data_IF_630432264224
#
_entry.id   IF_630432264224
#
_cell.length_a   1.000
_cell.length_b   1.000
_cell.length_c   1.000
_cell.angle_alpha   90.00
_cell.angle_beta   90.00
_cell.angle_gamma   90.00
#
_symmetry.space_group_name_H-M   'P 1'
#
loop_
_entity.id
_entity.type
_entity.pdbx_description
1 polymer ?
#
# COMPACT_ATOMS: atom_id res chain seq x y z
N UNK A 1 34.56 14.38 -27.39
CA UNK A 1 33.11 15.31 -27.07
C UNK A 1 31.81 14.54 -26.69
N UNK A 2 31.95 12.95 -27.16
CA UNK A 2 30.40 12.31 -26.10
C UNK A 2 30.91 11.92 -24.64
N UNK A 3 31.62 11.55 -24.60
CA UNK A 3 32.13 11.49 -22.99
C UNK A 3 31.91 12.46 -22.53
N UNK A 4 31.98 13.61 -22.57
CA UNK A 4 31.25 15.04 -21.61
C UNK A 4 30.11 14.78 -21.32
N UNK A 5 29.34 14.77 -22.90
CA UNK A 5 28.06 14.89 -22.53
C UNK A 5 27.57 13.88 -21.98
N UNK A 6 27.91 12.33 -21.64
CA UNK A 6 27.41 11.78 -20.98
C UNK A 6 27.66 11.54 -19.46
N UNK A 7 29.18 12.55 -19.08
CA UNK A 7 29.44 12.76 -17.81
C UNK A 7 28.19 14.07 -17.22
N UNK A 8 28.05 15.02 -17.67
CA UNK A 8 27.06 15.93 -17.90
C UNK A 8 26.04 15.42 -17.74
N UNK A 9 25.08 14.56 -17.79
CA UNK A 9 23.81 13.91 -18.36
C UNK A 9 24.18 13.01 -16.86
N UNK A 10 25.01 12.46 -16.26
CA UNK A 10 25.30 11.62 -15.56
C UNK A 10 25.47 12.37 -14.32
N UNK A 11 26.16 13.86 -13.83
CA UNK A 11 25.72 14.61 -12.88
C UNK A 11 24.46 14.95 -12.54
N UNK A 12 23.87 15.78 -13.70
CA UNK A 12 22.78 16.76 -13.98
C UNK A 12 21.61 15.25 -13.29
N UNK A 13 21.60 14.23 -13.48
CA UNK A 13 20.76 13.16 -13.33
C UNK A 13 21.25 12.59 -11.53
N UNK A 14 22.58 13.06 -10.98
CA UNK A 14 22.84 13.09 -9.76
C UNK A 14 21.97 13.98 -8.72
N UNK A 15 22.24 15.03 -9.42
CA UNK A 15 21.42 16.26 -8.94
C UNK A 15 19.72 16.49 -8.75
N UNK A 16 19.27 15.77 -9.70
CA UNK A 16 18.30 15.66 -9.64
C UNK A 16 17.26 14.76 -8.44
N UNK A 17 18.42 14.00 -7.40
CA UNK A 17 17.46 12.99 -6.93
C UNK A 17 18.00 13.59 -5.20
N UNK A 18 16.58 14.14 -4.97
CA UNK A 18 16.26 14.36 -3.86
C UNK A 18 15.40 15.56 -3.32
N UNK A 19 13.88 15.81 -3.22
CA UNK A 19 13.10 16.91 -2.22
C UNK A 19 13.96 18.51 -2.63
N UNK A 20 14.23 18.84 -3.81
CA UNK A 20 14.11 19.76 -4.71
C UNK A 20 13.00 20.13 -5.68
N UNK A 21 11.93 19.07 -5.50
CA UNK A 21 10.95 19.30 -6.66
C UNK A 21 10.27 20.25 -5.72
N UNK A 22 9.80 21.56 -5.67
CA UNK A 22 9.04 22.53 -5.68
C UNK A 22 7.76 22.38 -5.95
N UNK A 23 7.55 21.57 -6.38
CA UNK A 23 5.81 20.73 -6.93
C UNK A 23 4.95 20.65 -5.93
N UNK A 24 4.09 20.96 -5.98
CA UNK A 24 2.47 20.91 -5.12
C UNK A 24 1.67 19.48 -5.57
N UNK A 25 1.23 18.57 -4.68
CA UNK A 25 0.79 17.68 -4.89
C UNK A 25 -0.55 18.10 -4.49
N UNK A 26 -1.94 17.18 -5.63
CA UNK A 26 -2.88 17.24 -5.28
C UNK A 26 -3.63 16.85 -3.74
N UNK A 27 -3.07 15.52 -3.86
CA UNK A 27 -2.94 14.76 -2.28
C UNK A 27 -2.06 14.01 -2.22
N UNK A 28 -1.87 13.11 -0.97
CA UNK A 28 -0.78 12.74 -0.61
C UNK A 28 -0.60 11.12 -1.50
N UNK A 29 -1.62 10.64 -2.07
CA UNK A 29 -1.90 9.11 -3.27
C UNK A 29 -0.58 9.72 -3.77
N UNK A 30 -0.27 10.80 -4.27
CA UNK A 30 0.96 11.38 -5.44
C UNK A 30 2.08 10.86 -4.81
N UNK A 31 2.64 10.87 -3.69
CA UNK A 31 4.04 10.49 -2.34
C UNK A 31 4.20 9.11 -2.73
N UNK A 32 2.96 8.36 -3.25
CA UNK A 32 2.96 6.82 -2.97
C UNK A 32 4.29 6.31 -4.03
N UNK A 33 5.02 5.26 -3.86
CA UNK A 33 6.14 4.92 -4.70
C UNK A 33 7.49 6.04 -4.82
N UNK A 34 8.34 5.85 -5.73
CA UNK A 34 9.10 6.54 -5.82
C UNK A 34 10.60 6.67 -4.49
N UNK A 35 10.31 5.86 -3.47
CA UNK A 35 11.37 5.95 -1.89
C UNK A 35 12.80 5.72 -2.30
N UNK A 36 13.35 6.11 -1.36
CA UNK A 36 14.66 6.32 -1.68
C UNK A 36 15.60 5.08 -1.63
N UNK A 37 16.53 4.59 -2.35
CA UNK A 37 17.63 3.78 -1.74
C UNK A 37 18.95 4.50 -1.08
N UNK A 38 18.93 3.50 -0.09
CA UNK A 38 20.22 4.24 1.38
C UNK A 38 21.01 3.27 0.67
N UNK A 39 22.12 3.79 0.95
CA UNK A 39 23.78 2.89 1.30
C UNK A 39 23.72 2.19 2.29
N UNK A 40 24.09 1.61 2.53
CA UNK A 40 24.21 0.22 4.23
C UNK A 40 25.78 0.62 4.12
N UNK A 41 26.17 1.36 5.43
CA UNK A 41 27.55 1.62 5.74
C UNK A 41 28.07 0.58 7.02
N UNK A 42 27.44 0.97 7.80
CA UNK A 42 28.35 0.42 9.21
C UNK A 42 27.77 -1.42 9.26
N UNK A 43 26.83 -1.45 8.96
CA UNK A 43 26.28 -2.70 9.20
C UNK A 43 26.83 -3.88 7.88
N UNK A 44 27.45 -3.35 6.82
CA UNK A 44 28.00 -3.70 5.80
C UNK A 44 29.67 -3.56 5.70
N UNK A 45 29.84 -3.10 6.24
CA UNK A 45 31.49 -2.84 6.73
C UNK A 45 32.65 -3.87 6.28
N UNK A 46 32.23 -4.73 6.89
CA UNK A 46 33.12 -6.11 6.81
C UNK A 46 32.92 -6.70 5.27
N UNK A 47 31.93 -7.06 4.61
CA UNK A 47 31.54 -7.34 3.18
C UNK A 47 31.62 -6.59 2.11
N UNK A 48 32.56 -7.38 1.25
CA UNK A 48 33.06 -7.11 0.31
C UNK A 48 31.61 -6.57 -0.96
N UNK A 49 31.59 -5.08 -1.76
CA UNK A 49 30.88 -4.73 -2.48
C UNK A 49 29.98 -3.14 -1.96
N UNK A 50 28.85 -3.21 -2.38
CA UNK A 50 27.89 -1.95 -2.14
C UNK A 50 26.67 -2.85 -1.73
N UNK A 51 25.98 -2.07 -0.95
CA UNK A 51 24.45 -2.75 -0.28
C UNK A 51 23.73 -1.42 -0.04
N UNK A 52 22.74 -1.63 -0.73
CA UNK A 52 21.74 -0.64 -0.65
C UNK A 52 20.36 -1.16 -0.01
N UNK A 53 19.36 -0.34 0.62
CA UNK A 53 18.31 -0.29 1.14
C UNK A 53 17.22 -0.05 0.46
N UNK A 54 15.74 -0.33 -0.15
CA UNK A 54 14.86 0.38 -0.45
C UNK A 54 13.99 0.60 1.25
N UNK A 55 13.95 2.23 0.73
CA UNK A 55 13.11 2.48 2.32
C UNK A 55 12.43 2.80 2.22
N UNK A 56 11.23 1.72 1.98
CA UNK A 56 9.62 1.85 1.53
C UNK A 56 8.82 2.87 2.93
N UNK A 57 9.47 2.55 4.13
CA UNK A 57 8.62 3.30 5.30
C UNK A 57 8.80 5.31 4.54
N UNK A 58 9.17 5.44 3.41
CA UNK A 58 9.15 6.74 3.52
C UNK A 58 7.24 7.13 2.30
N UNK A 59 6.82 6.10 1.94
CA UNK A 59 5.10 5.99 1.53
C UNK A 59 4.61 6.69 2.65
N UNK A 60 3.38 7.20 2.25
CA UNK A 60 2.89 7.81 2.98
C UNK A 60 2.15 6.79 4.39
N UNK A 61 1.98 5.63 4.19
CA UNK A 61 1.47 4.61 5.69
C UNK A 61 2.48 4.17 5.82
N UNK A 62 3.62 4.67 5.74
CA UNK A 62 4.62 4.03 6.05
C UNK A 62 5.24 2.54 5.68
N UNK A 63 4.72 1.99 4.79
CA UNK A 63 5.08 0.62 4.31
C UNK A 63 4.59 0.59 2.43
N UNK A 64 5.46 -0.44 1.82
CA UNK A 64 4.88 -0.80 0.67
C UNK A 64 3.54 -1.56 0.54
N UNK A 65 2.96 -1.44 1.60
CA UNK A 65 1.47 -1.72 1.52
C UNK A 65 1.26 -0.58 0.51
N UNK A 66 0.92 0.72 0.75
CA UNK A 66 0.31 1.76 -0.15
C UNK A 66 0.53 1.47 -1.87
N UNK A 67 1.63 0.95 -2.34
CA UNK A 67 1.84 0.75 -3.41
C UNK A 67 0.46 0.07 -3.83
N UNK A 68 0.40 -1.26 -3.21
CA UNK A 68 -0.82 -2.68 -3.68
C UNK A 68 -1.87 -2.34 -3.35
N UNK A 69 -2.21 -0.93 -2.18
CA UNK A 69 -3.48 -0.29 -1.68
C UNK A 69 -3.84 0.01 -3.38
N UNK A 70 -2.64 1.22 -3.56
CA UNK A 70 -3.40 2.32 -4.71
C UNK A 70 -3.34 1.70 -6.20
N UNK A 71 -2.54 0.45 -6.42
CA UNK A 71 -2.52 -0.17 -7.91
C UNK A 71 -3.89 -0.77 -7.74
N UNK A 72 -3.89 -2.14 -6.64
CA UNK A 72 -5.43 -2.33 -6.85
C UNK A 72 -6.44 -1.82 -7.39
N UNK A 73 -6.59 -0.62 -6.50
CA UNK A 73 -7.78 0.76 -6.59
C UNK A 73 -7.81 1.34 -8.20
N UNK A 74 -6.65 1.47 -8.40
CA UNK A 74 -6.33 1.99 -9.85
C UNK A 74 -7.28 1.49 -10.82
N UNK A 75 -6.56 -0.34 -10.95
CA UNK A 75 -6.97 -1.12 -12.13
C UNK A 75 -8.50 -1.43 -11.91
N UNK A 76 -9.16 -1.49 -10.47
CA UNK A 76 -10.75 -1.83 -10.06
C UNK A 76 -11.63 -0.64 -10.88
N UNK A 77 -11.11 0.47 -10.32
CA UNK A 77 -11.50 1.78 -11.69
C UNK A 77 -11.45 1.70 -13.12
N UNK A 78 -10.23 1.35 -13.58
CA UNK A 78 -9.87 0.87 -14.68
C UNK A 78 -10.76 0.24 -15.92
N UNK A 79 -10.88 -0.92 -15.01
CA UNK A 79 -12.17 -2.25 -15.16
C UNK A 79 -13.47 -1.68 -15.09
N UNK A 80 -13.86 -0.76 -14.44
CA UNK A 80 -15.16 -0.38 -14.40
C UNK A 80 -15.68 -0.82 -12.94
N UNK A 81 -15.20 -1.79 -12.23
CA UNK A 81 -15.25 -2.25 -10.94
C UNK A 81 -15.30 -1.22 -9.70
N UNK A 82 -15.00 -0.20 -10.00
CA UNK A 82 -15.27 0.94 -8.75
C UNK A 82 -16.70 2.00 -9.34
N UNK A 83 -17.31 2.22 -8.79
CA UNK A 83 -18.35 3.76 -8.67
C UNK A 83 -18.21 4.27 -7.48
N UNK A 84 -18.86 5.85 -7.63
CA UNK A 84 -19.10 6.28 -6.70
C UNK A 84 -19.44 5.71 -5.67
N UNK A 85 -19.42 5.91 -4.24
CA UNK A 85 -19.67 4.88 -2.98
C UNK A 85 -20.06 3.20 -2.76
N UNK A 86 -18.61 2.91 -3.79
CA UNK A 86 -18.45 1.59 -3.69
C UNK A 86 -17.93 1.74 -2.53
N UNK A 87 -18.00 0.02 -2.06
CA UNK A 87 -17.14 -0.34 -0.77
C UNK A 87 -15.81 -1.10 -0.97
N UNK A 88 -14.81 -0.73 -0.53
CA UNK A 88 -13.37 -1.62 -0.55
C UNK A 88 -13.73 -2.40 0.59
N UNK A 89 -13.18 -3.81 0.50
CA UNK A 89 -12.81 -4.54 0.95
C UNK A 89 -11.76 -5.57 1.68
N UNK A 90 -11.22 -5.95 2.79
CA UNK A 90 -9.89 -6.61 2.87
C UNK A 90 -9.41 -7.34 4.15
N UNK A 91 -8.93 -7.85 3.83
CA UNK A 91 -8.75 -8.84 5.48
C UNK A 91 -7.22 -8.39 5.70
N UNK A 92 -6.97 -7.75 7.32
CA UNK A 92 -5.40 -7.81 7.24
C UNK A 92 -5.41 -8.00 8.56
N UNK A 93 -4.37 -7.12 8.99
CA UNK A 93 -3.72 -7.65 10.71
C UNK A 93 -2.46 -5.98 11.05
N UNK A 94 -2.49 -5.63 9.72
CA UNK A 94 -1.68 -4.08 9.87
C UNK A 94 -1.44 -3.21 8.99
N UNK A 95 -0.21 -2.90 8.33
CA UNK A 95 -0.12 -1.94 7.17
C UNK A 95 -0.84 -2.39 6.37
N UNK A 96 -1.62 -3.65 5.44
CA UNK A 96 -2.12 -3.31 4.26
C UNK A 96 -3.70 -2.42 4.63
N UNK A 97 -4.56 -3.00 5.91
CA UNK A 97 -5.44 -2.61 6.05
C UNK A 97 -5.16 -0.31 6.16
N UNK A 98 -4.31 -0.21 7.08
CA UNK A 98 -3.96 1.26 6.65
C UNK A 98 -4.05 1.69 5.30
N UNK A 99 -3.05 1.40 4.35
CA UNK A 99 -3.03 1.50 3.16
C UNK A 99 -4.41 2.05 2.83
N UNK A 100 -5.18 0.78 2.79
CA UNK A 100 -6.38 0.55 1.77
C UNK A 100 -7.45 1.69 2.33
N UNK A 101 -7.29 1.67 3.81
CA UNK A 101 -8.63 2.94 4.49
C UNK A 101 -7.80 3.99 3.98
N UNK A 102 -7.00 4.35 4.16
CA UNK A 102 -6.64 5.91 3.64
C UNK A 102 -6.56 6.16 2.26
N UNK A 103 -6.24 5.13 0.97
CA UNK A 103 -6.38 5.07 -0.49
C UNK A 103 -8.01 5.16 -0.78
N UNK A 104 -8.85 4.15 0.26
CA UNK A 104 -9.71 4.84 -0.10
C UNK A 104 -10.64 6.06 0.52
N UNK A 105 -9.91 6.52 1.60
CA UNK A 105 -10.82 8.00 2.34
C UNK A 105 -10.89 9.00 1.11
N UNK A 106 -9.42 9.28 0.42
CA UNK A 106 -8.86 10.31 -0.53
C UNK A 106 -9.61 9.63 -1.99
N UNK A 107 -10.33 8.30 -2.51
CA UNK A 107 -11.06 8.46 -3.06
C UNK A 107 -12.11 8.20 -3.65
N UNK A 108 -12.56 8.54 -1.69
CA UNK A 108 -14.15 8.71 -1.78
C UNK A 108 -15.18 7.32 -1.62
N UNK A 109 -14.49 6.31 -1.57
CA UNK A 109 -14.99 4.80 -1.04
C UNK A 109 -15.23 4.26 0.10
N UNK A 110 -16.13 3.93 0.81
CA UNK A 110 -16.31 3.17 1.76
C UNK A 110 -14.72 1.82 2.18
N UNK A 111 -14.79 2.06 3.62
CA UNK A 111 -13.60 0.94 3.92
C UNK A 111 -14.28 -0.43 4.83
N UNK A 112 -14.35 -1.17 4.52
CA UNK A 112 -14.66 -2.57 5.57
C UNK A 112 -13.22 -3.25 5.63
N UNK A 113 -13.09 -3.35 6.80
CA UNK A 113 -11.38 -4.44 7.53
C UNK A 113 -11.96 -5.17 7.99
N UNK A 114 -11.91 -6.44 7.90
CA UNK A 114 -11.72 -7.67 8.54
C UNK A 114 -10.35 -8.09 9.12
N UNK A 115 -10.61 -8.09 10.50
CA UNK A 115 -9.27 -8.09 11.08
C UNK A 115 -8.80 -8.62 11.95
N UNK A 116 -7.58 -9.55 12.37
CA UNK A 116 -7.44 -10.47 13.15
C UNK A 116 -7.63 -9.72 14.78
N UNK A 117 -8.03 -10.21 15.54
CA UNK A 117 -7.92 -10.01 17.31
C UNK A 117 -6.16 -9.91 17.14
N UNK A 118 -5.42 -10.18 16.69
CA UNK A 118 -4.04 -10.12 17.26
C UNK A 118 -3.64 -8.79 16.56
N UNK A 119 -4.35 -8.44 15.79
CA UNK A 119 -4.01 -6.96 16.05
C UNK A 119 -4.35 -5.55 16.60
N UNK A 120 -2.90 -4.84 17.19
CA UNK A 120 -2.84 -4.07 17.73
C UNK A 120 -4.02 -3.17 17.86
N UNK A 121 -4.42 -2.67 19.40
CA UNK A 121 -5.59 -1.47 19.31
C UNK A 121 -5.29 -0.26 18.79
N UNK A 122 -4.17 0.17 18.67
CA UNK A 122 -3.50 1.65 17.93
C UNK A 122 -3.86 1.17 16.04
N UNK A 123 -3.61 0.09 15.77
CA UNK A 123 -3.78 -0.23 14.68
C UNK A 123 -5.02 -0.21 14.17
N UNK A 124 -5.52 -0.65 15.27
CA UNK A 124 -7.33 -0.64 14.68
C UNK A 124 -8.19 0.85 14.73
N UNK A 125 -7.42 1.70 15.48
CA UNK A 125 -7.40 2.83 16.03
C UNK A 125 -7.26 4.13 15.02
N UNK A 126 -5.86 4.09 14.02
CA UNK A 126 -5.67 4.10 12.83
C UNK A 126 -6.75 4.58 11.85
N UNK A 127 -7.22 2.73 12.27
CA UNK A 127 -7.80 2.28 10.52
C UNK A 127 -9.04 2.85 10.80
N UNK A 128 -9.91 3.12 12.23
CA UNK A 128 -11.07 3.93 11.86
C UNK A 128 -11.03 5.51 11.83
N UNK A 129 -10.04 6.04 12.16
CA UNK A 129 -9.33 7.40 11.77
C UNK A 129 -9.76 7.81 10.54
N UNK A 130 -9.09 6.75 9.51
CA UNK A 130 -9.34 7.12 8.43
C UNK A 130 -10.63 6.81 7.92
N UNK A 131 -12.10 6.10 8.80
CA UNK A 131 -13.34 6.04 8.02
C UNK A 131 -13.27 5.01 7.90
N UNK A 132 -12.13 3.79 8.28
CA UNK A 132 -12.73 2.58 7.93
C UNK A 132 -13.58 1.56 9.23
N UNK A 133 -14.98 0.97 8.57
CA UNK A 133 -15.21 0.07 9.48
C UNK A 133 -14.66 -1.36 9.76
N UNK A 134 -14.39 -1.72 11.02
CA UNK A 134 -13.70 -2.80 11.56
C UNK A 134 -14.78 -3.63 11.90
N UNK A 135 -14.31 -4.96 11.61
CA UNK A 135 -14.67 -6.31 12.11
C UNK A 135 -13.95 -7.08 12.47
N UNK A 136 -13.54 -7.33 13.94
CA UNK A 136 -12.39 -7.73 14.68
C UNK A 136 -13.09 -9.05 14.52
N UNK A 137 -12.48 -10.16 14.12
CA UNK A 137 -12.37 -11.83 13.93
C UNK A 137 -11.53 -12.98 15.34
N UNK A 138 -11.85 -13.44 15.31
CA UNK A 138 -10.66 -14.38 15.99
C UNK A 138 -9.62 -14.88 15.33
N UNK A 139 -8.91 -14.84 16.15
CA UNK A 139 -7.72 -15.35 15.63
C UNK A 139 -6.56 -16.85 16.07
N UNK A 140 -7.70 -17.96 16.16
CA UNK A 140 -7.57 -19.05 17.04
C UNK A 140 -8.39 -19.76 16.40
N UNK A 141 -8.56 -19.84 15.35
CA UNK A 141 -9.84 -20.37 13.82
C UNK A 141 -8.85 -20.78 13.15
N UNK A 142 -9.10 -21.92 12.04
CA UNK A 142 -8.68 -21.77 10.54
C UNK A 142 -9.69 -20.99 10.05
N UNK A 143 -8.25 -20.84 8.72
CA UNK A 143 -8.96 -20.03 7.59
C UNK A 143 -9.95 -20.15 7.24
N UNK A 144 -10.67 -21.45 7.11
CA UNK A 144 -11.93 -22.13 6.71
C UNK A 144 -12.70 -21.90 7.08
N UNK A 145 -12.79 -21.84 9.00
CA UNK A 145 -13.72 -21.15 9.46
C UNK A 145 -14.89 -20.25 9.55
N UNK A 146 -15.86 -20.10 9.39
CA UNK A 146 -17.02 -18.81 9.22
C UNK A 146 -16.35 -17.80 9.57
N UNK A 147 -16.12 -17.65 10.75
CA UNK A 147 -15.41 -16.49 11.95
C UNK A 147 -14.28 -15.84 11.47
N UNK A 148 -13.27 -16.37 10.52
CA UNK A 148 -12.06 -16.35 10.13
C UNK A 148 -12.21 -14.91 9.53
N UNK A 149 -11.34 -13.96 9.78
CA UNK A 149 -11.60 -12.90 9.14
C UNK A 149 -11.32 -13.04 7.46
N UNK A 150 -11.01 -14.09 6.78
CA UNK A 150 -11.13 -14.57 5.61
C UNK A 150 -12.65 -14.54 4.98
N UNK A 151 -13.50 -15.19 5.80
CA UNK A 151 -14.79 -15.99 5.60
C UNK A 151 -15.31 -14.67 5.69
N UNK A 152 -15.37 -14.08 6.72
CA UNK A 152 -16.07 -12.53 7.38
C UNK A 152 -15.64 -11.71 5.96
N UNK A 153 -14.74 -11.76 5.32
CA UNK A 153 -14.17 -10.64 3.97
C UNK A 153 -15.08 -10.58 3.20
N UNK A 154 -14.81 -12.22 2.51
CA UNK A 154 -15.60 -12.72 1.39
C UNK A 154 -17.14 -13.17 1.48
N UNK A 155 -17.89 -13.24 3.09
CA UNK A 155 -19.52 -12.40 2.85
C UNK A 155 -19.34 -11.80 2.52
N UNK A 156 -19.35 -10.46 3.49
CA UNK A 156 -19.10 -9.29 3.64
C UNK A 156 -19.33 -8.81 1.61
N UNK A 157 -18.59 -9.17 1.08
CA UNK A 157 -17.83 -8.80 -0.79
C UNK A 157 -19.40 -9.56 -1.45
N UNK A 158 -19.94 -10.51 -0.67
CA UNK A 158 -21.27 -11.49 -1.61
C UNK A 158 -22.69 -10.41 -1.23
N UNK A 159 -22.69 -10.45 0.54
CA UNK A 159 -23.94 -9.61 0.71
C UNK A 159 -23.89 -7.90 0.16
N UNK A 160 -22.75 -7.49 -0.02
CA UNK A 160 -22.66 -5.83 -0.05
C UNK A 160 -22.63 -5.70 -2.02
N UNK A 161 -23.78 -4.88 -2.32
CA UNK A 161 -23.91 -4.48 -3.20
C UNK A 161 -23.02 -3.69 -3.63
N UNK A 162 -22.07 -3.51 -5.02
CA UNK A 162 -20.84 -2.46 -5.56
C UNK A 162 -19.57 -2.79 -4.63
N UNK A 163 -19.32 -3.50 -3.70
CA UNK A 163 -18.11 -3.88 -3.44
C UNK A 163 -16.90 -5.11 -4.16
N UNK A 164 -16.11 -4.44 -3.59
CA UNK A 164 -14.58 -5.23 -4.46
C UNK A 164 -13.81 -5.67 -3.21
N UNK A 165 -13.42 -6.86 -2.89
CA UNK A 165 -12.47 -7.29 -2.05
C UNK A 165 -11.22 -7.40 -3.03
N UNK A 166 -10.45 -6.62 -1.93
CA UNK A 166 -8.78 -6.59 -2.38
C UNK A 166 -8.29 -7.70 -2.62
N UNK A 167 -8.40 -8.93 -1.50
CA UNK A 167 -7.64 -9.90 -1.42
C UNK A 167 -6.31 -10.39 -1.56
N UNK A 168 -5.76 -9.29 -0.95
CA UNK A 168 -3.92 -8.95 -1.32
C UNK A 168 -2.73 -10.24 -1.46
N UNK A 169 -3.72 -11.41 -0.83
CA UNK A 169 -2.92 -13.09 -0.69
C UNK A 169 -2.77 -13.28 -1.67
N UNK A 170 -4.13 -13.26 -2.55
CA UNK A 170 -4.50 -14.50 -4.38
C UNK A 170 -4.25 -13.39 -4.98
N UNK A 171 -4.35 -12.01 -4.87
CA UNK A 171 -4.66 -11.04 -6.29
C UNK A 171 -3.42 -10.83 -6.82
N UNK A 172 -2.74 -11.21 -8.01
CA UNK A 172 -1.79 -10.96 -9.18
C UNK A 172 -1.49 -9.37 -9.00
N UNK A 173 -2.60 -8.43 -9.02
CA UNK A 173 -2.30 -7.10 -8.98
C UNK A 173 -1.15 -6.70 -8.18
N UNK A 174 -1.16 -7.50 -6.57
CA UNK A 174 0.22 -7.15 -5.33
C UNK A 174 1.75 -7.47 -6.04
N UNK A 175 1.92 -8.21 -6.72
CA UNK A 175 3.06 -8.56 -7.45
C UNK A 175 2.77 -7.52 -8.73
N UNK A 176 2.22 -6.75 -9.52
CA UNK A 176 2.04 -6.08 -10.49
C UNK A 176 2.64 -4.76 -9.70
N UNK A 177 1.66 -4.22 -8.75
CA UNK A 177 2.20 -3.34 -8.03
C UNK A 177 3.64 -2.45 -8.08
N UNK A 178 4.37 -3.89 -7.36
CA UNK A 178 5.89 -3.58 -7.35
C UNK A 178 6.16 -3.59 -8.25
N UNK A 179 6.30 -4.01 -9.68
CA UNK A 179 6.34 -4.17 -10.82
C UNK A 179 6.55 -2.52 -11.24
N UNK A 180 5.40 -2.05 -11.21
CA UNK A 180 5.01 -1.15 -11.91
C UNK A 180 5.44 0.61 -11.32
N UNK A 181 5.43 0.34 -9.91
CA UNK A 181 6.02 1.51 -8.84
C UNK A 181 7.68 1.53 -8.21
#
# INVERSE_FOLDING_TARGET
MWLLVFLLKFVAYQNDIMLKDNRSFNNILELIGNTPLIKLNKVTENFPGSYFTKYEAFNPGHSNKDRIALHILNEAEKKGLLKNGSTIIETTSGNTGFSVAMVSLLKGYKCILAVSSKASKDKINMMKCLGADIYVCPSNVPSDDPRSYYEVAKRLNNEIKDSVYINQYFNELNVEAHYQT
#
